data_IF_414484572214
#
_entry.id   IF_414484572214
#
_cell.length_a   1.000
_cell.length_b   1.000
_cell.length_c   1.000
_cell.angle_alpha   90.00
_cell.angle_beta   90.00
_cell.angle_gamma   90.00
#
_symmetry.space_group_name_H-M   'P 1'
#
loop_
_entity.id
_entity.type
_entity.pdbx_description
1 polymer ?
#
# COMPACT_ATOMS: atom_id res chain seq x y z
N UNK A 1 18.39 -48.79 22.85
CA UNK A 1 17.84 -48.29 22.07
C UNK A 1 16.30 -48.56 21.07
N UNK A 2 15.82 -49.11 22.58
CA UNK A 2 14.48 -49.58 22.45
C UNK A 2 13.34 -48.21 21.97
N UNK A 3 13.82 -46.98 22.64
CA UNK A 3 13.09 -46.03 23.28
C UNK A 3 12.89 -44.89 21.98
N UNK A 4 13.87 -44.86 21.11
CA UNK A 4 13.67 -43.97 19.88
C UNK A 4 13.01 -44.65 18.77
N UNK A 5 12.75 -46.12 19.03
CA UNK A 5 12.23 -46.66 17.50
C UNK A 5 10.60 -46.42 18.04
N UNK A 6 10.51 -46.65 19.61
CA UNK A 6 8.57 -46.60 19.73
C UNK A 6 8.56 -45.53 19.80
N UNK A 7 8.87 -43.90 20.02
CA UNK A 7 8.41 -42.93 19.49
C UNK A 7 8.46 -42.42 18.25
N UNK A 8 9.53 -43.29 17.35
CA UNK A 8 8.94 -43.24 15.51
C UNK A 8 7.40 -43.79 15.35
N UNK A 9 7.53 -44.56 16.21
CA UNK A 9 6.50 -45.96 15.71
C UNK A 9 4.95 -44.87 16.26
N UNK A 10 5.24 -44.32 17.37
CA UNK A 10 4.20 -43.60 17.66
C UNK A 10 3.60 -42.36 17.46
N UNK A 11 5.02 -41.56 16.37
CA UNK A 11 4.94 -40.58 15.57
C UNK A 11 3.75 -40.92 14.29
N UNK A 12 4.56 -41.84 13.63
CA UNK A 12 4.01 -42.85 12.35
C UNK A 12 2.43 -42.90 12.45
N UNK A 13 1.92 -43.55 13.80
CA UNK A 13 0.53 -43.51 14.07
C UNK A 13 -0.17 -42.10 14.01
N UNK A 14 0.15 -41.18 14.90
CA UNK A 14 0.22 -40.05 14.81
C UNK A 14 -0.30 -39.33 13.14
N UNK A 15 0.60 -39.38 12.79
CA UNK A 15 1.01 -39.24 11.15
C UNK A 15 -0.26 -39.78 10.32
N UNK A 16 -0.74 -41.00 10.26
CA UNK A 16 -1.66 -41.70 9.50
C UNK A 16 -3.18 -41.19 10.10
N UNK A 17 -2.95 -40.91 11.40
CA UNK A 17 -4.15 -40.41 12.05
C UNK A 17 -4.95 -39.21 11.53
N UNK A 18 -3.97 -38.77 11.41
CA UNK A 18 -3.86 -37.12 11.03
C UNK A 18 -4.41 -37.03 9.52
N UNK A 19 -3.55 -37.73 8.60
CA UNK A 19 -3.65 -37.83 7.51
C UNK A 19 -4.95 -38.11 6.77
N UNK A 20 -5.83 -39.12 7.53
CA UNK A 20 -7.28 -39.80 7.81
C UNK A 20 -8.02 -38.30 8.06
N UNK A 21 -8.04 -37.75 9.01
CA UNK A 21 -8.57 -36.81 9.42
C UNK A 21 -8.71 -35.53 8.27
N UNK A 22 -7.18 -35.10 7.85
CA UNK A 22 -7.17 -34.36 6.40
C UNK A 22 -7.93 -35.02 5.51
N UNK A 23 -8.22 -35.85 5.09
CA UNK A 23 -8.64 -36.36 3.97
C UNK A 23 -10.31 -36.59 4.08
N UNK A 24 -10.57 -36.78 5.50
CA UNK A 24 -12.39 -36.12 5.83
C UNK A 24 -12.52 -34.89 5.69
N UNK A 25 -11.86 -33.95 6.06
CA UNK A 25 -12.10 -32.75 5.83
C UNK A 25 -11.79 -32.13 4.68
N UNK A 26 -11.25 -32.64 3.50
CA UNK A 26 -11.37 -32.28 1.98
C UNK A 26 -12.84 -32.92 1.61
N UNK A 27 -13.37 -34.06 2.29
CA UNK A 27 -14.65 -34.97 1.78
C UNK A 27 -15.32 -34.01 2.24
N UNK A 28 -15.62 -33.24 2.90
CA UNK A 28 -16.14 -32.33 3.50
C UNK A 28 -16.75 -31.02 2.83
N UNK A 29 -15.24 -30.44 2.53
CA UNK A 29 -15.47 -29.32 1.83
C UNK A 29 -16.01 -29.55 0.58
N UNK A 30 -15.61 -30.70 0.19
CA UNK A 30 -16.49 -30.99 -1.68
C UNK A 30 -17.97 -31.29 -1.41
N UNK A 31 -18.25 -31.80 -0.38
CA UNK A 31 -19.68 -32.01 -0.23
C UNK A 31 -20.67 -30.55 0.00
N UNK A 32 -19.91 -29.99 1.02
CA UNK A 32 -20.32 -28.89 1.33
C UNK A 32 -20.36 -27.74 -0.26
N UNK A 33 -19.11 -27.75 -0.42
CA UNK A 33 -19.43 -26.91 -1.58
C UNK A 33 -20.35 -27.42 -2.84
N UNK A 34 -20.47 -28.79 -3.10
CA UNK A 34 -21.67 -29.25 -3.91
C UNK A 34 -23.41 -28.75 -3.52
N UNK A 35 -22.94 -28.67 -2.14
CA UNK A 35 -24.50 -28.38 -1.53
C UNK A 35 -24.62 -26.80 -1.74
N UNK A 36 -23.65 -25.88 -1.68
CA UNK A 36 -23.93 -24.79 -2.00
C UNK A 36 -24.08 -24.06 -3.64
N UNK A 37 -23.61 -25.35 -4.14
CA UNK A 37 -23.88 -24.86 -6.19
C UNK A 37 -25.12 -25.36 -6.49
N UNK A 38 -26.17 -26.33 -5.72
CA UNK A 38 -27.39 -26.90 -5.99
C UNK A 38 -27.87 -26.47 -5.19
N UNK A 39 -28.03 -25.07 -4.47
CA UNK A 39 -29.03 -23.99 -3.84
C UNK A 39 -29.23 -23.27 -5.04
N UNK A 40 -30.77 -23.34 -5.61
CA UNK A 40 -31.65 -22.68 -6.42
C UNK A 40 -31.68 -21.42 -6.17
N UNK A 41 -30.71 -20.52 -7.28
CA UNK A 41 -31.59 -19.30 -7.32
C UNK A 41 -32.73 -18.66 -7.72
N UNK A 42 -33.10 -18.18 -6.77
CA UNK A 42 -34.34 -17.83 -7.61
C UNK A 42 -34.11 -16.37 -8.08
N UNK A 43 -35.03 -16.35 -9.65
CA UNK A 43 -35.11 -14.74 -10.69
C UNK A 43 -35.26 -14.53 -10.19
N UNK A 44 -34.94 -12.92 -10.11
CA UNK A 44 -35.84 -11.60 -9.94
C UNK A 44 -35.21 -10.93 -11.83
N UNK A 45 -36.46 -10.68 -12.19
CA UNK A 45 -36.46 -10.57 -13.79
C UNK A 45 -36.10 -9.55 -13.74
N UNK A 46 -35.37 -8.91 -14.98
CA UNK A 46 -34.99 -7.71 -15.69
C UNK A 46 -33.90 -8.50 -17.00
N UNK A 47 -34.17 -7.98 -18.45
CA UNK A 47 -33.91 -8.86 -19.62
C UNK A 47 -32.29 -8.06 -19.84
N UNK A 48 -31.47 -8.67 -21.00
CA UNK A 48 -30.09 -8.07 -21.27
C UNK A 48 -29.72 -6.97 -22.30
N UNK A 49 -28.24 -6.84 -22.00
CA UNK A 49 -27.80 -5.86 -23.11
C UNK A 49 -26.23 -6.34 -23.15
N UNK A 50 -25.69 -7.14 -24.00
CA UNK A 50 -24.41 -7.82 -23.71
C UNK A 50 -23.31 -6.51 -24.10
N UNK A 51 -22.47 -6.84 -23.13
CA UNK A 51 -20.92 -6.50 -24.40
C UNK A 51 -19.96 -7.13 -23.44
N UNK A 52 -18.79 -8.01 -23.73
CA UNK A 52 -17.60 -8.77 -23.50
C UNK A 52 -16.71 -7.19 -23.11
N UNK A 53 -16.76 -7.63 -21.82
CA UNK A 53 -15.28 -6.88 -21.25
C UNK A 53 -14.27 -7.81 -21.18
N UNK A 54 -12.91 -7.30 -20.70
CA UNK A 54 -11.88 -8.40 -20.19
C UNK A 54 -12.23 -8.34 -19.04
N UNK A 55 -11.80 -9.38 -18.10
CA UNK A 55 -11.75 -9.50 -16.84
C UNK A 55 -11.02 -9.04 -16.36
N UNK A 56 -11.20 -8.09 -15.56
CA UNK A 56 -10.31 -7.19 -15.17
C UNK A 56 -9.78 -7.92 -13.52
N UNK A 57 -9.14 -8.32 -13.64
CA UNK A 57 -8.74 -9.14 -12.25
C UNK A 57 -8.58 -8.03 -10.87
N UNK A 58 -9.83 -7.18 -10.75
CA UNK A 58 -9.76 -6.34 -9.23
C UNK A 58 -11.23 -6.08 -9.04
N UNK A 59 -12.19 -7.46 -9.56
CA UNK A 59 -13.61 -7.17 -8.99
C UNK A 59 -13.09 -8.07 -8.17
N UNK A 60 -13.41 -7.90 -6.66
CA UNK A 60 -13.64 -8.21 -5.41
C UNK A 60 -15.24 -8.27 -5.47
N UNK A 61 -15.49 -9.53 -5.34
CA UNK A 61 -16.88 -10.37 -4.97
C UNK A 61 -17.71 -9.44 -3.93
N UNK A 62 -18.85 -8.97 -4.10
CA UNK A 62 -19.99 -8.42 -3.20
C UNK A 62 -19.49 -9.15 -1.61
N UNK A 63 -19.62 -10.65 -1.59
CA UNK A 63 -19.27 -11.40 -0.55
C UNK A 63 -18.29 -11.27 0.17
N UNK A 64 -17.07 -11.00 -0.71
CA UNK A 64 -15.56 -10.78 -0.02
C UNK A 64 -15.42 -9.76 0.54
N UNK A 65 -16.07 -8.55 -0.13
CA UNK A 65 -15.91 -7.43 0.61
C UNK A 65 -16.97 -7.51 2.26
N UNK A 66 -17.99 -8.32 2.37
CA UNK A 66 -18.67 -7.97 3.38
C UNK A 66 -17.50 -9.28 4.63
N UNK A 67 -16.70 -9.96 4.32
CA UNK A 67 -16.30 -11.23 5.36
C UNK A 67 -14.87 -9.86 5.79
N UNK A 68 -14.57 -8.95 4.84
CA UNK A 68 -13.33 -7.96 4.87
C UNK A 68 -13.83 -7.17 6.37
N UNK A 69 -15.20 -6.75 5.91
CA UNK A 69 -16.13 -5.97 6.96
C UNK A 69 -16.27 -6.01 8.29
N UNK A 70 -16.38 -7.79 8.01
CA UNK A 70 -16.90 -8.19 9.60
C UNK A 70 -14.84 -8.19 10.62
N UNK A 71 -14.26 -8.47 10.14
CA UNK A 71 -12.73 -8.24 10.70
C UNK A 71 -12.07 -6.71 10.66
N UNK A 72 -13.10 -5.75 10.27
CA UNK A 72 -12.36 -4.42 10.51
C UNK A 72 -11.81 -3.79 9.50
N UNK A 73 -11.56 -4.24 8.60
CA UNK A 73 -10.78 -3.93 7.03
C UNK A 73 -12.01 -3.53 6.43
N UNK A 74 -12.25 -1.87 6.59
CA UNK A 74 -13.23 -1.71 5.40
C UNK A 74 -12.32 -1.21 4.35
N UNK A 75 -12.97 -1.70 3.17
CA UNK A 75 -12.43 -1.17 1.89
C UNK A 75 -13.24 0.03 1.20
N UNK A 76 -12.51 1.37 1.18
CA UNK A 76 -13.16 2.64 0.84
C UNK A 76 -13.50 2.67 -1.21
N UNK A 77 -14.65 2.15 -1.09
CA UNK A 77 -14.84 2.09 -2.76
C UNK A 77 -16.26 2.84 -2.89
N UNK A 78 -15.52 4.22 -3.03
CA UNK A 78 -17.17 5.26 -3.45
C UNK A 78 -16.29 5.38 -4.94
N UNK A 79 -17.49 5.09 -6.00
CA UNK A 79 -17.11 5.03 -7.28
C UNK A 79 -16.74 6.66 -7.96
N UNK A 80 -16.56 7.53 -6.88
CA UNK A 80 -15.93 9.13 -7.34
C UNK A 80 -14.41 9.25 -7.96
N UNK A 81 -13.79 9.21 -9.00
CA UNK A 81 -12.87 9.48 -9.36
C UNK A 81 -11.74 10.34 -8.96
N UNK A 82 -11.81 11.55 -8.41
CA UNK A 82 -11.20 12.46 -7.83
C UNK A 82 -11.32 12.82 -6.63
N UNK A 83 -10.33 13.70 -5.79
CA UNK A 83 -10.67 14.37 -4.47
C UNK A 83 -11.42 15.09 -5.55
N UNK A 84 -11.51 16.23 -6.25
CA UNK A 84 -12.32 17.10 -6.34
C UNK A 84 -14.38 16.92 -6.83
N UNK A 85 -13.93 15.52 -7.15
CA UNK A 85 -15.28 14.65 -7.18
C UNK A 85 -15.85 14.75 -5.80
N UNK A 86 -15.28 14.24 -4.75
CA UNK A 86 -15.61 14.02 -3.69
C UNK A 86 -15.59 15.52 -2.93
N UNK A 87 -15.19 16.11 -3.17
CA UNK A 87 -15.72 18.13 -2.04
C UNK A 87 -16.65 18.17 -2.91
N UNK A 88 -16.99 18.36 -4.03
CA UNK A 88 -18.70 18.84 -5.04
C UNK A 88 -19.66 17.74 -3.88
N UNK A 89 -19.58 16.64 -4.39
CA UNK A 89 -20.26 15.75 -3.54
C UNK A 89 -20.75 15.84 -2.07
N UNK A 90 -19.49 16.47 -1.43
CA UNK A 90 -19.73 16.45 -0.10
C UNK A 90 -20.46 18.01 0.47
N UNK A 91 -20.73 19.28 -0.72
CA UNK A 91 -21.45 20.08 -0.78
C UNK A 91 -22.62 20.09 -0.89
N UNK A 92 -22.70 19.12 -2.10
CA UNK A 92 -24.74 19.03 -2.14
C UNK A 92 -24.58 17.95 -0.89
N UNK A 93 -24.50 17.08 -0.55
CA UNK A 93 -24.55 16.47 0.85
C UNK A 93 -25.09 17.34 2.56
N UNK A 94 -24.30 18.53 2.16
CA UNK A 94 -24.23 19.32 3.03
C UNK A 94 -25.42 20.35 3.02
N UNK A 95 -26.10 20.75 1.96
CA UNK A 95 -27.05 21.25 1.52
C UNK A 95 -28.26 20.67 1.75
N UNK A 96 -27.99 19.00 1.31
CA UNK A 96 -29.04 17.66 1.78
C UNK A 96 -29.55 18.37 3.27
N UNK A 97 -28.54 17.82 4.06
CA UNK A 97 -28.42 18.35 5.22
C UNK A 97 -29.13 19.52 5.98
N UNK A 98 -28.85 20.62 4.99
CA UNK A 98 -29.53 22.36 5.73
C UNK A 98 -30.78 22.15 4.93
N UNK A 99 -31.13 21.37 4.19
CA UNK A 99 -32.41 21.36 4.13
C UNK A 99 -33.28 21.08 4.73
N UNK A 100 -33.15 19.80 5.24
CA UNK A 100 -33.68 18.77 6.49
C UNK A 100 -33.94 19.35 7.55
N UNK A 101 -33.18 20.00 8.41
CA UNK A 101 -33.15 21.15 9.05
C UNK A 101 -33.93 22.48 9.35
N UNK A 102 -33.83 22.67 8.07
CA UNK A 102 -34.34 24.26 7.45
C UNK A 102 -36.37 23.52 7.45
N UNK A 103 -36.36 22.39 6.99
CA UNK A 103 -37.84 21.75 6.49
C UNK A 103 -38.59 21.30 7.59
N UNK A 104 -37.65 21.15 8.90
CA UNK A 104 -38.02 20.68 10.35
C UNK A 104 -38.41 18.93 9.79
N UNK A 105 -37.23 18.51 9.12
CA UNK A 105 -37.47 16.89 9.15
C UNK A 105 -36.25 16.51 9.39
N UNK A 106 -35.37 16.53 10.13
CA UNK A 106 -34.51 16.62 10.96
C UNK A 106 -34.64 15.67 12.08
N UNK A 107 -35.59 15.74 12.52
CA UNK A 107 -36.35 15.06 14.22
C UNK A 107 -37.60 15.28 14.14
N UNK A 108 -38.04 13.93 14.73
CA UNK A 108 -39.50 13.79 14.58
C UNK A 108 -40.10 14.05 15.80
N UNK A 109 -41.04 14.48 16.15
CA UNK A 109 -41.72 14.98 17.52
C UNK A 109 -43.38 14.51 17.63
N UNK A 110 -43.48 13.87 18.67
CA UNK A 110 -44.78 13.38 18.82
C UNK A 110 -46.16 14.80 19.31
N UNK A 111 -47.29 14.61 18.25
CA UNK A 111 -48.06 15.86 17.63
C UNK A 111 -48.65 15.71 19.16
N UNK A 112 -49.03 14.47 20.01
CA UNK A 112 -50.05 14.77 21.22
C UNK A 112 -49.61 15.18 22.45
N UNK A 113 -48.65 15.86 22.46
CA UNK A 113 -48.08 15.56 23.86
C UNK A 113 -48.94 17.25 24.35
N UNK A 114 -49.35 17.11 25.47
CA UNK A 114 -50.11 18.37 26.26
C UNK A 114 -48.82 19.06 27.57
N UNK A 115 -48.70 19.68 27.70
CA UNK A 115 -48.28 20.60 28.92
C UNK A 115 -49.11 21.14 29.76
N UNK A 116 -49.33 21.41 31.06
CA UNK A 116 -50.50 22.19 32.09
C UNK A 116 -51.90 22.14 31.49
N UNK A 117 -52.00 21.25 30.86
CA UNK A 117 -53.35 20.81 30.53
C UNK A 117 -53.57 21.66 29.08
N UNK A 118 -52.59 22.30 28.36
CA UNK A 118 -52.37 22.87 26.92
C UNK A 118 -51.25 22.65 25.37
N UNK A 119 -52.46 22.09 24.60
CA UNK A 119 -51.75 21.37 24.19
C UNK A 119 -50.55 22.44 23.34
N UNK A 120 -50.80 24.11 23.36
CA UNK A 120 -49.78 25.50 22.95
C UNK A 120 -49.02 24.82 23.04
N UNK A 121 -48.91 24.85 24.90
CA UNK A 121 -47.39 24.87 25.52
C UNK A 121 -46.85 23.77 25.64
N UNK A 122 -47.72 22.19 25.26
CA UNK A 122 -46.82 21.33 25.02
C UNK A 122 -46.10 20.91 23.33
N UNK A 123 -46.23 21.63 22.99
CA UNK A 123 -46.42 22.01 21.02
C UNK A 123 -44.95 23.12 21.28
N UNK A 124 -44.82 24.24 22.45
CA UNK A 124 -43.71 24.77 22.44
C UNK A 124 -42.62 24.33 23.33
N UNK A 125 -43.04 23.46 24.26
CA UNK A 125 -41.86 22.39 25.41
C UNK A 125 -41.57 21.66 24.17
N UNK A 126 -41.94 20.91 23.05
CA UNK A 126 -41.38 19.95 22.60
C UNK A 126 -40.41 20.09 21.06
N UNK A 127 -41.06 21.55 20.73
CA UNK A 127 -40.25 22.02 19.87
C UNK A 127 -38.94 22.77 20.41
N UNK A 128 -38.56 23.35 21.50
CA UNK A 128 -37.71 23.94 22.21
C UNK A 128 -37.28 22.87 22.46
N UNK A 129 -37.24 21.29 23.02
CA UNK A 129 -36.25 20.39 23.21
C UNK A 129 -35.93 19.83 22.22
N UNK A 130 -36.66 19.76 21.10
CA UNK A 130 -36.17 19.45 19.88
C UNK A 130 -34.71 19.66 19.12
N UNK A 131 -34.83 21.12 19.20
CA UNK A 131 -33.90 22.01 18.75
C UNK A 131 -32.51 21.81 19.57
N UNK A 132 -32.68 21.32 21.07
CA UNK A 132 -31.66 21.05 21.88
C UNK A 132 -31.56 19.85 21.76
N UNK A 133 -31.96 18.39 20.97
CA UNK A 133 -31.53 17.44 21.13
C UNK A 133 -31.10 17.11 19.71
N UNK A 134 -31.51 17.85 18.74
CA UNK A 134 -30.97 17.86 17.16
C UNK A 134 -29.42 18.38 17.46
N UNK A 135 -29.31 19.78 18.16
CA UNK A 135 -27.91 20.25 18.45
C UNK A 135 -27.51 19.24 18.61
N UNK A 136 -27.60 18.97 20.11
CA UNK A 136 -26.99 17.74 20.33
C UNK A 136 -26.28 16.79 19.45
N UNK A 137 -26.99 16.10 18.88
CA UNK A 137 -27.03 15.15 17.92
C UNK A 137 -25.74 15.77 16.90
N UNK A 138 -25.94 17.02 16.05
CA UNK A 138 -25.44 17.58 15.08
C UNK A 138 -23.82 17.88 15.67
N UNK A 139 -23.91 18.23 17.04
CA UNK A 139 -22.49 18.29 17.33
C UNK A 139 -21.65 16.71 17.11
N UNK A 140 -22.34 15.51 17.88
CA UNK A 140 -21.85 14.28 17.74
C UNK A 140 -21.37 14.13 16.44
N UNK A 141 -22.84 14.45 15.57
CA UNK A 141 -21.64 14.28 13.97
C UNK A 141 -20.80 14.70 14.02
N UNK A 142 -20.60 16.47 13.77
CA UNK A 142 -19.76 16.78 13.62
C UNK A 142 -18.48 16.51 14.26
N UNK A 143 -18.39 15.79 15.25
CA UNK A 143 -17.24 15.08 15.94
C UNK A 143 -16.75 14.28 15.32
N UNK A 144 -17.54 13.59 14.72
CA UNK A 144 -17.28 11.95 13.76
C UNK A 144 -16.69 12.76 13.01
N UNK A 145 -17.22 13.54 12.10
CA UNK A 145 -16.55 14.08 10.59
C UNK A 145 -15.27 14.27 11.04
N UNK A 146 -14.99 15.23 12.26
CA UNK A 146 -13.95 15.46 12.27
C UNK A 146 -13.02 14.67 13.04
N UNK A 147 -12.94 13.71 13.66
CA UNK A 147 -12.16 13.19 13.87
C UNK A 147 -11.87 11.41 12.80
N UNK A 148 -12.58 11.95 12.07
CA UNK A 148 -12.69 10.86 10.50
C UNK A 148 -10.97 10.08 10.48
N UNK A 149 -10.54 9.19 10.59
CA UNK A 149 -8.94 8.65 9.64
C UNK A 149 -9.06 7.16 9.74
N UNK A 150 -8.77 6.96 8.82
CA UNK A 150 -7.85 5.88 8.02
C UNK A 150 -8.10 4.72 9.29
N UNK A 151 -9.28 3.85 8.95
CA UNK A 151 -9.47 2.39 9.68
C UNK A 151 -10.38 2.56 11.42
N UNK A 152 -10.91 4.17 11.64
CA UNK A 152 -11.95 4.27 12.34
C UNK A 152 -13.51 4.93 12.07
N UNK A 153 -13.58 4.10 10.60
CA UNK A 153 -15.18 4.71 10.05
C UNK A 153 -16.32 3.52 10.69
N UNK A 154 -16.12 2.60 11.48
CA UNK A 154 -16.96 2.14 12.18
C UNK A 154 -17.08 2.11 13.08
N UNK A 155 -16.25 2.50 14.27
CA UNK A 155 -16.38 3.36 15.41
C UNK A 155 -17.22 4.79 15.25
N UNK A 156 -16.92 5.84 13.91
CA UNK A 156 -17.63 6.63 14.00
C UNK A 156 -19.11 6.44 13.46
N UNK A 157 -19.33 5.65 12.89
CA UNK A 157 -20.97 5.19 12.17
C UNK A 157 -21.51 5.15 14.37
N UNK A 158 -20.52 3.74 14.41
CA UNK A 158 -21.47 3.28 16.13
C UNK A 158 -21.73 4.55 16.80
N UNK A 159 -20.81 5.13 16.70
CA UNK A 159 -20.69 6.75 17.87
C UNK A 159 -22.19 7.64 17.47
N UNK A 160 -22.56 7.58 16.47
CA UNK A 160 -23.54 8.39 15.61
C UNK A 160 -24.83 7.85 15.79
N UNK A 161 -24.72 6.35 15.52
CA UNK A 161 -26.06 5.71 16.22
C UNK A 161 -26.65 5.18 17.48
N UNK A 162 -25.53 5.13 18.42
CA UNK A 162 -25.73 5.40 19.63
C UNK A 162 -26.40 6.99 20.05
N UNK A 163 -25.51 8.02 19.50
CA UNK A 163 -26.52 9.27 19.82
C UNK A 163 -27.70 9.41 19.69
N UNK A 164 -28.20 9.08 18.50
CA UNK A 164 -29.85 8.77 18.18
C UNK A 164 -30.48 7.79 18.84
N UNK A 165 -30.10 6.64 19.18
CA UNK A 165 -30.59 5.59 20.66
C UNK A 165 -30.69 6.59 21.43
N UNK A 166 -29.88 6.99 21.90
CA UNK A 166 -29.61 7.87 23.05
C UNK A 166 -30.87 8.96 23.24
N UNK A 167 -30.60 9.74 22.50
CA UNK A 167 -31.72 10.72 21.59
C UNK A 167 -33.58 10.15 21.72
N UNK A 168 -33.54 9.04 21.41
CA UNK A 168 -34.82 8.14 21.46
C UNK A 168 -35.31 8.06 22.73
N UNK A 169 -34.23 7.50 23.40
CA UNK A 169 -35.16 6.79 24.67
C UNK A 169 -34.87 8.17 25.65
N UNK A 170 -33.99 9.18 25.90
CA UNK A 170 -34.54 10.42 26.26
C UNK A 170 -35.62 11.07 25.96
N UNK A 171 -36.15 10.94 24.77
CA UNK A 171 -37.45 11.96 24.34
C UNK A 171 -38.49 10.50 24.30
N UNK A 172 -38.29 9.64 24.53
CA UNK A 172 -39.51 8.77 24.47
C UNK A 172 -40.85 9.07 24.72
N UNK A 173 -40.93 9.86 26.06
CA UNK A 173 -42.27 10.51 26.57
C UNK A 173 -42.92 11.20 25.89
N UNK A 174 -42.52 11.76 25.16
CA UNK A 174 -42.56 12.75 23.77
C UNK A 174 -43.02 12.23 22.34
N UNK A 175 -42.27 10.85 22.35
CA UNK A 175 -41.91 10.24 20.95
C UNK A 175 -41.00 11.48 20.11
N UNK A 176 -40.13 11.49 20.55
CA UNK A 176 -38.82 11.95 19.72
C UNK A 176 -37.65 11.02 19.39
N UNK A 177 -37.46 11.23 18.22
CA UNK A 177 -36.64 10.55 17.97
C UNK A 177 -35.88 11.55 16.61
N UNK A 178 -34.53 10.88 16.47
CA UNK A 178 -34.00 11.68 14.62
C UNK A 178 -34.48 10.58 13.45
N UNK A 179 -34.93 12.12 12.79
CA UNK A 179 -35.58 11.06 11.46
C UNK A 179 -34.78 10.07 11.10
N UNK A 180 -35.14 8.95 10.64
CA UNK A 180 -34.26 7.74 9.68
C UNK A 180 -33.48 8.29 8.52
N UNK A 181 -34.22 9.40 7.76
CA UNK A 181 -33.32 9.66 6.29
C UNK A 181 -32.41 10.70 6.74
N UNK A 182 -32.74 11.41 7.56
CA UNK A 182 -31.75 12.41 8.08
C UNK A 182 -30.40 11.83 8.79
N UNK A 183 -30.49 10.60 9.49
CA UNK A 183 -29.36 10.42 10.50
C UNK A 183 -28.55 9.76 8.76
N UNK A 184 -29.51 8.58 7.89
CA UNK A 184 -28.64 8.24 6.84
C UNK A 184 -27.12 9.25 5.81
N UNK A 185 -28.17 10.21 5.96
CA UNK A 185 -27.53 11.78 5.37
C UNK A 185 -26.40 11.74 5.86
N UNK A 186 -26.19 11.70 7.69
CA UNK A 186 -25.34 11.76 8.53
C UNK A 186 -24.36 10.72 8.49
N UNK A 187 -24.79 9.76 8.23
CA UNK A 187 -23.81 8.50 8.23
C UNK A 187 -23.10 8.84 6.57
N UNK A 188 -23.64 8.89 5.46
CA UNK A 188 -23.05 9.23 4.34
C UNK A 188 -22.33 10.27 4.15
N UNK A 189 -22.52 11.23 4.83
CA UNK A 189 -21.09 12.29 5.33
C UNK A 189 -20.25 11.94 6.10
N UNK A 190 -20.05 10.96 7.03
CA UNK A 190 -18.63 10.64 7.56
C UNK A 190 -18.06 9.51 6.41
N UNK A 191 -18.90 8.27 5.79
CA UNK A 191 -18.46 7.21 4.80
C UNK A 191 -17.88 8.09 3.95
N UNK A 192 -18.60 9.40 3.05
CA UNK A 192 -18.06 9.98 2.04
C UNK A 192 -16.82 11.06 2.66
N UNK A 193 -16.86 11.69 3.53
CA UNK A 193 -15.58 12.10 4.49
C UNK A 193 -14.50 11.30 4.50
N UNK A 194 -14.33 10.41 4.77
CA UNK A 194 -13.51 9.00 4.56
C UNK A 194 -13.14 8.28 3.79
N UNK A 195 -14.00 8.22 2.42
CA UNK A 195 -13.22 7.80 0.89
C UNK A 195 -12.34 9.63 0.48
N UNK A 196 -12.54 10.95 0.93
CA UNK A 196 -12.32 11.55 0.09
C UNK A 196 -10.92 11.89 1.02
N UNK A 197 -10.22 11.54 2.71
CA UNK A 197 -9.62 11.63 2.75
C UNK A 197 -8.33 10.55 2.58
N UNK A 198 -8.97 9.74 2.15
CA UNK A 198 -8.14 8.36 1.49
C UNK A 198 -7.15 8.71 0.03
N UNK A 199 -8.91 9.04 -0.39
CA UNK A 199 -8.41 9.49 -2.42
C UNK A 199 -7.25 10.83 -2.10
N UNK A 200 -7.18 11.95 -0.97
CA UNK A 200 -6.46 12.56 -0.73
C UNK A 200 -4.91 12.23 -0.50
N UNK A 201 -4.80 11.10 0.28
CA UNK A 201 -3.84 10.71 1.18
C UNK A 201 -2.63 9.59 -0.57
N UNK A 202 -3.91 8.96 -0.95
CA UNK A 202 -3.05 8.25 -2.24
C UNK A 202 -2.54 9.29 -3.80
N UNK A 203 -3.62 9.91 -3.47
CA UNK A 203 -2.98 11.34 -4.80
C UNK A 203 -1.82 12.02 -4.26
N UNK A 204 -1.44 11.83 -2.43
CA UNK A 204 -0.37 13.12 -2.19
C UNK A 204 0.89 11.64 -2.25
N UNK A 205 0.40 10.60 -1.93
CA UNK A 205 1.26 9.91 -2.21
C UNK A 205 2.12 9.83 -3.57
N UNK A 206 1.38 9.54 -4.06
CA UNK A 206 1.72 9.10 -5.88
C UNK A 206 2.16 10.40 -6.35
N UNK A 207 1.97 12.17 -6.02
CA UNK A 207 2.83 12.95 -6.42
C UNK A 207 4.43 13.11 -5.86
N UNK A 208 4.55 12.27 -4.26
CA UNK A 208 5.45 12.75 -3.80
C UNK A 208 6.60 11.67 -4.76
N UNK A 209 6.08 9.98 -4.74
CA UNK A 209 6.63 9.31 -5.70
C UNK A 209 7.23 9.64 -7.06
N UNK A 210 6.48 10.23 -7.65
CA UNK A 210 6.80 10.72 -9.06
C UNK A 210 7.44 12.00 -9.03
N UNK A 211 7.23 12.85 -8.15
CA UNK A 211 8.50 13.82 -7.90
C UNK A 211 9.92 13.38 -7.43
N UNK A 212 9.85 12.30 -6.63
CA UNK A 212 11.12 11.79 -6.28
C UNK A 212 11.61 10.84 -7.60
N UNK A 213 11.16 10.05 -8.20
CA UNK A 213 11.03 9.57 -9.99
C UNK A 213 11.90 10.90 -10.54
N UNK A 214 11.50 11.85 -10.88
CA UNK A 214 11.64 13.20 -11.23
C UNK A 214 13.33 13.79 -10.97
N UNK A 215 13.33 13.51 -9.69
CA UNK A 215 14.71 14.28 -8.99
C UNK A 215 15.82 13.01 -9.14
N UNK A 216 15.30 11.81 -9.25
CA UNK A 216 16.52 10.88 -9.55
C UNK A 216 16.90 10.77 -10.98
N UNK A 217 15.83 10.88 -11.81
CA UNK A 217 16.22 11.09 -13.10
C UNK A 217 16.83 12.26 -13.71
N UNK A 218 16.56 13.56 -13.13
CA UNK A 218 17.36 14.58 -13.42
C UNK A 218 19.30 14.47 -12.42
N UNK A 219 19.09 13.70 -11.78
CA UNK A 219 20.40 13.55 -10.92
C UNK A 219 21.55 12.28 -12.09
N UNK A 220 20.74 11.44 -12.72
CA UNK A 220 21.23 10.15 -13.32
C UNK A 220 21.68 11.14 -14.53
N UNK A 221 20.91 12.37 -15.19
CA UNK A 221 21.31 12.71 -15.89
C UNK A 221 22.43 13.49 -16.48
N UNK A 222 22.35 14.33 -15.26
CA UNK A 222 23.08 15.53 -14.76
C UNK A 222 24.93 14.69 -14.68
N UNK A 223 24.42 13.36 -13.60
CA UNK A 223 25.87 12.59 -13.56
C UNK A 223 26.52 12.16 -14.93
N UNK A 224 25.89 11.76 -15.79
CA UNK A 224 25.86 10.81 -16.87
C UNK A 224 26.68 12.15 -18.07
N UNK A 225 26.07 13.44 -17.68
CA UNK A 225 26.65 14.58 -18.53
C UNK A 225 27.74 15.10 -18.12
N UNK A 226 28.29 15.21 -16.91
CA UNK A 226 29.37 15.16 -15.70
C UNK A 226 30.26 14.43 -16.18
N UNK A 227 30.13 13.35 -16.20
CA UNK A 227 31.42 11.97 -16.59
C UNK A 227 31.45 12.15 -18.17
N UNK A 228 30.64 12.20 -19.01
CA UNK A 228 31.22 12.70 -20.17
C UNK A 228 31.99 13.78 -20.50
N UNK A 229 31.72 15.06 -19.62
CA UNK A 229 32.64 16.28 -19.89
C UNK A 229 33.67 15.67 -19.37
N UNK A 230 34.11 15.18 -18.20
CA UNK A 230 35.20 14.86 -17.42
C UNK A 230 36.09 13.60 -18.84
N UNK A 231 35.68 12.69 -19.67
CA UNK A 231 35.77 11.68 -20.29
C UNK A 231 36.46 12.78 -21.68
N UNK A 232 35.56 13.76 -22.27
CA UNK A 232 36.41 14.77 -23.20
C UNK A 232 37.60 15.54 -22.85
N UNK A 233 37.53 15.92 -21.95
CA UNK A 233 38.67 16.31 -21.43
C UNK A 233 40.35 16.26 -21.27
N UNK A 234 40.04 14.85 -20.40
CA UNK A 234 41.10 13.98 -20.35
C UNK A 234 41.25 13.35 -21.84
N UNK A 235 40.44 12.99 -22.99
CA UNK A 235 40.89 12.05 -24.04
C UNK A 235 41.60 13.39 -24.90
N UNK A 236 41.07 14.62 -24.13
CA UNK A 236 41.31 16.10 -25.21
C UNK A 236 43.29 16.15 -24.55
N UNK A 237 43.25 15.84 -23.74
CA UNK A 237 44.59 16.21 -22.57
C UNK A 237 45.52 15.12 -23.49
N UNK A 238 45.10 14.07 -23.46
CA UNK A 238 45.87 12.84 -24.14
C UNK A 238 46.05 12.91 -25.49
N UNK A 239 45.42 13.37 -26.14
CA UNK A 239 45.57 14.18 -27.92
C UNK A 239 46.57 15.05 -27.96
N UNK A 240 46.30 16.01 -26.81
CA UNK A 240 47.51 16.85 -27.12
C UNK A 240 49.02 16.86 -26.62
N UNK A 241 49.22 15.55 -25.87
CA UNK A 241 50.25 14.87 -24.86
C UNK A 241 50.74 14.04 -26.14
N UNK A 242 50.12 13.09 -26.92
CA UNK A 242 50.54 12.69 -28.19
C UNK A 242 51.08 13.23 -29.22
N UNK A 243 50.41 14.71 -29.61
CA UNK A 243 51.02 15.14 -30.60
C UNK A 243 52.49 16.12 -30.10
N UNK A 244 52.92 15.88 -28.63
CA UNK A 244 54.19 16.52 -28.72
C UNK A 244 55.42 15.41 -27.82
N UNK A 245 54.72 14.22 -28.32
CA UNK A 245 55.71 13.10 -27.55
C UNK A 245 56.58 12.25 -29.10
N UNK A 246 57.13 12.63 -28.95
CA UNK A 246 58.22 11.86 -30.10
C UNK A 246 58.68 10.58 -29.88
N UNK A 247 58.66 9.97 -28.47
CA UNK A 247 59.27 8.56 -28.25
C UNK A 247 58.23 7.70 -28.79
N UNK A 248 58.64 6.64 -29.72
CA UNK A 248 57.31 5.52 -29.75
C UNK A 248 56.90 4.70 -28.66
N UNK A 249 57.65 4.54 -27.84
CA UNK A 249 56.95 3.44 -26.59
C UNK A 249 56.03 4.89 -25.81
N UNK A 250 56.07 6.00 -25.31
CA UNK A 250 55.48 6.77 -24.62
C UNK A 250 54.59 7.14 -25.75
N UNK A 251 54.39 7.17 -26.78
CA UNK A 251 53.09 7.36 -28.07
C UNK A 251 51.95 6.16 -27.99
N UNK A 252 52.87 4.90 -28.05
CA UNK A 252 51.90 4.03 -27.75
C UNK A 252 51.04 3.66 -26.78
N UNK A 253 51.45 3.90 -25.55
CA UNK A 253 51.21 4.17 -24.45
C UNK A 253 49.87 5.16 -24.06
N UNK A 254 49.75 6.41 -25.09
CA UNK A 254 49.15 8.10 -24.87
C UNK A 254 48.23 7.48 -25.94
N UNK A 255 48.15 6.14 -26.96
CA UNK A 255 47.22 5.97 -28.19
C UNK A 255 46.44 4.70 -27.37
N UNK A 256 46.67 4.26 -26.56
CA UNK A 256 45.95 2.93 -25.99
C UNK A 256 45.36 3.74 -24.67
N UNK A 257 45.46 4.61 -23.84
CA UNK A 257 44.68 5.18 -23.35
C UNK A 257 44.09 6.36 -23.97
N UNK A 258 44.08 7.00 -25.05
CA UNK A 258 42.80 7.01 -25.77
C UNK A 258 41.63 5.98 -26.17
N UNK A 259 42.29 5.17 -26.38
CA UNK A 259 41.58 3.81 -26.72
C UNK A 259 40.30 3.73 -25.67
N UNK A 260 40.80 3.35 -24.54
CA UNK A 260 40.29 3.40 -23.58
C UNK A 260 39.44 4.43 -23.17
N UNK A 261 39.83 5.71 -23.25
CA UNK A 261 38.72 6.98 -23.25
C UNK A 261 37.72 6.86 -24.04
N UNK A 262 37.64 6.04 -25.54
CA UNK A 262 37.15 6.46 -26.40
C UNK A 262 35.93 5.37 -26.21
N UNK A 263 36.61 4.13 -25.54
CA UNK A 263 35.39 3.21 -25.18
C UNK A 263 34.40 3.16 -23.93
N UNK A 264 35.17 4.35 -23.30
CA UNK A 264 34.58 4.16 -21.72
C UNK A 264 33.19 5.62 -21.97
N UNK A 265 33.67 6.33 -22.45
CA UNK A 265 32.81 7.28 -23.72
C UNK A 265 31.79 6.93 -24.12
N UNK A 266 31.58 5.71 -24.95
CA UNK A 266 30.78 5.21 -26.19
C UNK A 266 30.15 4.50 -24.84
N UNK A 267 30.37 3.69 -24.28
CA UNK A 267 29.54 3.36 -22.79
C UNK A 267 28.61 4.10 -22.15
N UNK A 268 29.20 5.34 -22.12
CA UNK A 268 28.27 6.72 -21.19
C UNK A 268 27.47 7.30 -22.08
N UNK A 269 27.54 7.04 -22.91
CA UNK A 269 27.03 8.29 -24.58
C UNK A 269 25.49 6.75 -24.88
N UNK A 270 26.15 5.26 -24.39
CA UNK A 270 25.37 3.86 -24.41
C UNK A 270 24.41 4.26 -23.37
N UNK A 271 24.57 4.48 -22.24
CA UNK A 271 23.84 4.23 -21.05
C UNK A 271 22.86 5.90 -21.16
N UNK A 272 23.51 7.24 -21.56
CA UNK A 272 22.96 7.99 -21.97
C UNK A 272 21.34 8.19 -22.85
N UNK A 273 21.77 7.42 -24.11
CA UNK A 273 20.90 6.70 -24.74
C UNK A 273 19.64 5.60 -24.56
N UNK A 274 19.85 4.46 -23.80
CA UNK A 274 19.36 3.80 -23.70
C UNK A 274 18.82 3.83 -22.18
N UNK A 275 17.36 4.46 -21.78
CA UNK A 275 17.10 4.52 -20.74
C UNK A 275 16.29 3.17 -20.17
N UNK A 276 16.41 2.33 -20.86
CA UNK A 276 16.52 0.64 -19.87
C UNK A 276 17.49 0.46 -19.61
N UNK A 277 18.90 0.46 -20.00
CA UNK A 277 19.57 -0.32 -19.01
C UNK A 277 19.98 0.59 -17.65
N UNK A 278 21.01 -0.24 -16.84
CA UNK A 278 20.84 -0.03 -15.47
C UNK A 278 21.40 -1.04 -14.68
N UNK A 279 20.91 -0.60 -13.60
CA UNK A 279 21.12 -1.73 -12.32
C UNK A 279 20.14 -2.61 -11.43
N UNK A 280 19.97 -3.68 -11.30
CA UNK A 280 19.21 -4.42 -10.94
C UNK A 280 19.71 -4.95 -9.41
N UNK A 281 19.39 -4.54 -8.74
CA UNK A 281 19.78 -4.56 -7.18
C UNK A 281 18.94 -4.96 -6.31
N UNK A 282 19.34 -6.31 -5.39
CA UNK A 282 19.02 -6.49 -4.02
C UNK A 282 19.52 -6.62 -2.87
N UNK A 283 18.87 -5.74 -2.02
CA UNK A 283 19.03 -5.55 -0.81
C UNK A 283 18.03 -5.97 0.53
N UNK A 284 18.65 -5.88 1.43
CA UNK A 284 17.96 -6.25 2.68
C UNK A 284 18.28 -5.15 3.92
N UNK A 285 17.58 -5.50 4.93
CA UNK A 285 17.83 -4.28 6.20
C UNK A 285 16.98 -5.40 7.36
N UNK A 286 18.39 -5.99 7.84
CA UNK A 286 17.66 -7.17 8.79
C UNK A 286 17.12 -6.87 10.29
N UNK A 287 17.64 -4.99 10.65
CA UNK A 287 17.71 -4.27 11.66
C UNK A 287 15.80 -3.73 11.47
N UNK A 288 15.31 -3.29 10.55
CA UNK A 288 14.32 -2.54 9.89
C UNK A 288 12.86 -3.83 9.60
N UNK A 289 13.60 -4.59 9.24
CA UNK A 289 12.15 -5.57 8.17
C UNK A 289 12.58 -6.62 8.48
N UNK A 290 13.99 -7.48 9.20
CA UNK A 290 13.46 -8.63 9.88
C UNK A 290 14.66 -9.89 8.46
N UNK A 291 14.94 -10.78 8.80
CA UNK A 291 16.04 -11.31 7.91
C UNK A 291 15.35 -11.68 6.88
N UNK A 292 13.89 -12.38 6.58
CA UNK A 292 13.36 -12.93 4.93
C UNK A 292 12.67 -11.69 4.50
N UNK A 293 13.26 -10.60 4.22
CA UNK A 293 12.55 -9.30 4.13
C UNK A 293 13.62 -8.61 2.98
N UNK A 294 13.18 -8.47 1.39
CA UNK A 294 14.25 -8.05 0.63
C UNK A 294 14.03 -6.88 -0.32
N UNK A 295 14.26 -5.76 -0.37
CA UNK A 295 14.30 -5.01 -1.71
C UNK A 295 14.66 -5.41 -2.99
N UNK A 296 13.69 -5.20 -4.12
CA UNK A 296 14.18 -5.20 -5.18
C UNK A 296 14.38 -4.17 -5.93
N UNK A 297 15.03 -3.89 -6.78
CA UNK A 297 14.66 -2.30 -7.42
C UNK A 297 15.87 -1.90 -8.58
N UNK A 298 15.63 -1.19 -9.69
CA UNK A 298 16.74 -0.93 -10.58
C UNK A 298 17.49 0.87 -10.63
N UNK A 299 18.63 1.42 -11.09
CA UNK A 299 18.95 2.19 -10.73
C UNK A 299 19.48 2.24 -12.12
N UNK A 300 20.24 3.53 -12.51
CA UNK A 300 20.35 4.22 -13.49
C UNK A 300 21.42 5.19 -13.69
N UNK A 301 21.73 5.19 -12.23
CA UNK A 301 23.36 5.81 -11.73
C UNK A 301 24.67 5.10 -12.20
N UNK A 302 25.82 5.50 -12.29
CA UNK A 302 27.02 5.25 -12.76
C UNK A 302 27.32 4.58 -11.45
N UNK A 303 27.32 4.69 -10.40
CA UNK A 303 27.24 4.13 -9.21
C UNK A 303 26.22 3.36 -8.48
N UNK A 304 25.92 2.16 -8.32
CA UNK A 304 24.62 1.82 -7.93
C UNK A 304 25.04 2.04 -6.64
N UNK A 305 25.92 2.23 -5.87
CA UNK A 305 25.90 1.62 -4.39
C UNK A 305 25.83 3.44 -3.76
N UNK A 306 26.29 4.26 -4.34
CA UNK A 306 25.45 5.93 -4.14
C UNK A 306 24.35 5.74 -4.28
N UNK A 307 23.32 5.17 -5.23
CA UNK A 307 22.13 4.78 -4.86
C UNK A 307 21.15 4.29 -3.28
N UNK A 308 22.35 3.20 -3.08
CA UNK A 308 21.70 2.03 -2.21
C UNK A 308 22.28 2.75 -0.54
N UNK A 309 22.94 3.39 -0.70
CA UNK A 309 23.23 4.63 0.48
C UNK A 309 22.46 5.55 0.64
N UNK A 310 21.90 6.40 -0.46
CA UNK A 310 20.77 7.26 -0.42
C UNK A 310 19.51 6.59 0.17
N UNK A 311 19.18 5.70 -0.12
CA UNK A 311 18.24 4.56 0.42
C UNK A 311 18.00 4.40 1.56
N UNK A 312 19.62 4.49 2.29
CA UNK A 312 19.64 4.12 3.30
C UNK A 312 19.35 4.66 4.54
N UNK A 313 19.87 5.93 4.48
CA UNK A 313 20.06 7.33 4.90
C UNK A 313 18.81 8.34 5.23
N UNK A 314 17.78 7.44 4.24
CA UNK A 314 16.19 8.51 4.14
C UNK A 314 15.29 7.90 5.09
N UNK A 315 15.33 6.80 5.40
CA UNK A 315 13.86 5.77 5.71
C UNK A 315 14.34 5.00 6.60
N UNK A 316 15.44 4.12 7.32
CA UNK A 316 15.44 3.22 7.71
C UNK A 316 16.81 3.45 9.21
N UNK A 317 16.53 2.58 10.45
CA UNK A 317 17.62 2.37 11.13
C UNK A 317 19.10 2.29 10.92
N UNK A 318 19.18 1.75 10.00
CA UNK A 318 20.21 0.98 9.75
C UNK A 318 20.61 0.82 8.00
N UNK A 319 22.25 0.59 7.68
CA UNK A 319 22.11 0.47 6.29
C UNK A 319 21.59 -0.45 5.57
N UNK A 320 21.42 -0.41 4.51
CA UNK A 320 21.11 -1.83 3.45
C UNK A 320 22.33 -2.47 3.86
N UNK A 321 22.18 -3.74 3.43
CA UNK A 321 23.17 -4.50 2.74
C UNK A 321 22.68 -4.99 1.68
N UNK A 322 23.34 -5.66 0.86
CA UNK A 322 23.50 -5.51 -0.98
C UNK A 322 23.97 -7.13 -1.00
N UNK A 323 23.21 -7.51 -1.50
CA UNK A 323 22.97 -8.89 -1.98
C UNK A 323 23.31 -9.43 -3.64
N UNK A 324 22.42 -8.63 -4.45
CA UNK A 324 23.23 -8.57 -6.08
C UNK A 324 23.23 -7.40 -6.48
N UNK A 325 24.26 -7.12 -7.44
CA UNK A 325 24.25 -5.86 -8.43
C UNK A 325 24.54 -6.35 -9.44
N UNK A 326 23.52 -6.18 -10.48
CA UNK A 326 23.17 -6.76 -12.07
C UNK A 326 23.01 -6.25 -12.78
N UNK A 327 24.42 -5.58 -14.09
CA UNK A 327 23.91 -4.60 -15.13
C UNK A 327 22.97 -5.30 -16.29
N UNK A 328 22.17 -4.83 -16.79
CA UNK A 328 21.07 -5.14 -17.53
C UNK A 328 21.38 -3.53 -18.55
N UNK A 329 20.72 -4.78 -19.93
CA UNK A 329 20.54 -3.53 -21.15
C UNK A 329 19.24 -2.94 -21.49
N UNK A 330 18.77 -4.23 -20.36
CA UNK A 330 16.69 -3.84 -20.09
C UNK A 330 16.76 -4.08 -18.89
N UNK A 331 17.16 -3.27 -17.85
CA UNK A 331 16.85 -3.89 -16.31
C UNK A 331 15.43 -3.39 -15.69
N UNK A 332 14.32 -2.59 -16.84
CA UNK A 332 13.08 -2.32 -16.30
C UNK A 332 12.40 -3.40 -16.78
N UNK A 333 13.08 -4.12 -17.44
CA UNK A 333 12.07 -6.07 -17.92
C UNK A 333 12.27 -6.26 -17.15
N UNK A 334 13.55 -6.97 -16.64
CA UNK A 334 14.36 -8.01 -15.74
C UNK A 334 13.62 -7.72 -13.80
N UNK A 335 13.68 -6.04 -14.01
CA UNK A 335 12.98 -5.55 -12.46
C UNK A 335 11.58 -6.06 -12.37
N UNK A 336 10.62 -5.79 -13.58
CA UNK A 336 9.56 -5.98 -13.64
C UNK A 336 8.47 -7.75 -14.03
N UNK A 337 9.93 -8.17 -14.03
CA UNK A 337 9.79 -10.09 -14.11
C UNK A 337 10.16 -10.39 -12.27
N UNK A 338 11.42 -10.13 -12.35
CA UNK A 338 11.57 -10.22 -10.96
C UNK A 338 10.19 -9.93 -10.34
N UNK A 339 9.51 -8.82 -9.76
CA UNK A 339 8.14 -8.37 -9.68
C UNK A 339 6.92 -9.14 -9.52
N UNK A 340 6.73 -9.29 -10.68
CA UNK A 340 5.98 -10.46 -10.86
C UNK A 340 5.80 -12.22 -10.59
N UNK A 341 7.23 -12.18 -10.50
CA UNK A 341 7.99 -13.56 -9.75
C UNK A 341 7.55 -13.66 -8.47
N UNK A 342 7.62 -12.58 -7.26
CA UNK A 342 7.53 -12.20 -6.42
C UNK A 342 6.00 -11.71 -6.02
N UNK A 343 5.15 -11.34 -6.85
CA UNK A 343 4.08 -10.82 -6.50
C UNK A 343 2.94 -11.19 -5.47
N UNK A 344 3.49 -12.46 -5.21
CA UNK A 344 2.79 -12.92 -4.02
C UNK A 344 3.21 -12.77 -2.55
N UNK A 345 4.23 -12.47 -2.68
CA UNK A 345 5.04 -12.09 -1.56
C UNK A 345 5.24 -10.84 -0.97
N UNK A 346 4.84 -10.10 -1.76
CA UNK A 346 4.75 -8.33 -1.38
C UNK A 346 4.36 -8.06 0.26
N UNK A 347 5.23 -7.29 0.44
CA UNK A 347 4.83 -6.89 2.55
C UNK A 347 3.72 -5.96 1.97
N UNK A 348 3.87 -4.73 0.76
CA UNK A 348 2.90 -4.15 0.89
C UNK A 348 1.78 -3.76 -0.10
N UNK A 349 0.49 -4.29 0.01
CA UNK A 349 -0.44 -4.86 -0.34
C UNK A 349 -1.51 -2.97 -1.78
N UNK A 350 -1.00 -2.48 -0.62
CA UNK A 350 -1.86 -0.81 -0.67
C UNK A 350 -1.33 -0.45 -1.44
N UNK A 351 -0.06 -0.78 -1.64
CA UNK A 351 1.15 0.23 -2.40
C UNK A 351 2.03 -0.50 -2.78
N UNK A 352 1.79 -0.86 -4.22
CA UNK A 352 2.47 -1.88 -4.56
C UNK A 352 3.83 -1.00 -5.33
N UNK A 353 4.00 -0.16 -5.53
CA UNK A 353 5.18 0.42 -5.74
C UNK A 353 6.44 0.74 -4.76
N UNK A 354 5.33 -0.21 -3.61
CA UNK A 354 6.69 -0.14 -2.48
C UNK A 354 7.24 -1.73 -2.73
N UNK A 355 8.11 -1.88 -3.30
CA UNK A 355 8.78 -3.45 -3.91
C UNK A 355 9.53 -3.98 -2.48
N UNK A 356 9.02 -4.34 -2.05
CA UNK A 356 9.19 -4.98 -0.31
C UNK A 356 8.89 -6.41 -0.64
N UNK A 357 9.48 -7.52 -0.15
CA UNK A 357 8.99 -8.91 -0.80
C UNK A 357 9.49 -9.52 0.37
N UNK A 358 8.41 -10.47 0.93
CA UNK A 358 9.05 -11.93 1.85
C UNK A 358 9.79 -12.88 1.02
N UNK A 359 10.81 -12.88 0.92
CA UNK A 359 11.74 -13.96 0.51
C UNK A 359 13.23 -13.26 1.08
N UNK A 360 14.28 -14.65 0.83
CA UNK A 360 15.25 -14.55 1.21
C UNK A 360 16.47 -13.91 0.08
N UNK A 361 17.18 -13.85 0.68
CA UNK A 361 18.45 -13.46 -1.22
C UNK A 361 18.71 -14.63 -1.51
N UNK A 362 18.73 -15.88 -1.15
CA UNK A 362 19.41 -16.96 -1.55
C UNK A 362 18.00 -17.51 -2.94
N UNK A 363 16.73 -17.01 -2.80
CA UNK A 363 15.28 -17.33 -3.25
C UNK A 363 15.82 -16.42 -4.30
N UNK A 364 15.81 -15.11 -4.12
CA UNK A 364 15.86 -13.80 -5.49
C UNK A 364 17.22 -14.08 -6.51
N UNK A 365 18.31 -14.60 -5.89
CA UNK A 365 18.89 -15.15 -6.54
C UNK A 365 19.56 -16.05 -7.08
N UNK A 366 18.46 -17.50 -6.91
CA UNK A 366 17.89 -18.71 -8.22
C UNK A 366 16.86 -18.39 -9.32
N UNK A 367 16.25 -16.93 -8.93
CA UNK A 367 15.15 -17.01 -9.78
C UNK A 367 15.58 -16.06 -10.59
N UNK A 368 17.00 -14.97 -10.09
CA UNK A 368 17.45 -14.07 -10.99
C UNK A 368 18.85 -15.01 -12.23
N UNK A 369 19.57 -15.80 -11.29
CA UNK A 369 20.13 -16.73 -12.04
C UNK A 369 19.80 -17.58 -13.05
N UNK A 370 18.61 -18.26 -12.94
CA UNK A 370 17.18 -18.99 -14.20
C UNK A 370 17.44 -17.47 -15.07
N UNK A 371 17.30 -16.40 -14.77
CA UNK A 371 17.04 -15.74 -15.89
C UNK A 371 17.91 -14.88 -16.99
N UNK A 372 19.41 -14.66 -16.02
CA UNK A 372 20.07 -13.88 -16.79
C UNK A 372 21.48 -15.09 -16.47
N UNK A 373 21.41 -15.69 -16.37
CA UNK A 373 22.86 -17.11 -16.38
C UNK A 373 23.23 -17.08 -14.86
N UNK A 374 24.64 -16.53 -15.58
CA UNK A 374 25.95 -16.39 -14.12
C UNK A 374 26.07 -15.23 -13.59
N UNK A 375 25.15 -15.24 -12.10
CA UNK A 375 25.68 -13.69 -11.30
C UNK A 375 27.22 -13.81 -10.99
N UNK A 376 28.02 -13.07 -11.17
CA UNK A 376 29.33 -12.61 -11.46
C UNK A 376 29.83 -12.40 -9.69
N UNK A 377 28.65 -11.48 -8.98
CA UNK A 377 28.86 -11.56 -7.55
C UNK A 377 27.93 -11.44 -6.66
N UNK A 378 27.80 -12.51 -5.43
CA UNK A 378 26.50 -12.30 -4.82
C UNK A 378 26.87 -12.80 -3.56
N UNK A 379 26.05 -12.05 -2.75
CA UNK A 379 26.63 -11.92 -1.10
C UNK A 379 24.64 -12.32 -0.61
N UNK A 380 25.47 -13.78 0.12
CA UNK A 380 24.12 -14.26 1.03
C UNK A 380 23.76 -14.21 2.11
N UNK A 381 24.98 -13.76 3.04
CA UNK A 381 24.31 -13.32 4.50
C UNK A 381 25.27 -11.69 4.44
N UNK A 382 23.78 -11.41 5.09
CA UNK A 382 23.57 -9.46 5.13
C UNK A 382 25.32 -9.77 6.33
N UNK A 383 26.31 -8.14 6.52
CA UNK A 383 27.19 -7.56 7.32
C UNK A 383 26.11 -7.41 8.55
N UNK A 384 24.96 -6.71 7.91
CA UNK A 384 24.59 -5.93 9.12
C UNK A 384 25.25 -5.66 10.45
N UNK A 385 26.22 -4.90 10.15
CA UNK A 385 27.46 -4.45 11.28
C UNK A 385 27.24 -3.57 12.34
N UNK A 386 26.16 -2.74 12.24
CA UNK A 386 25.22 -1.98 13.08
C UNK A 386 24.87 -2.36 13.79
N UNK A 387 23.77 -3.86 12.82
CA UNK A 387 22.63 -3.38 13.33
C UNK A 387 23.66 -5.13 15.02
N UNK A 388 23.95 -5.77 14.89
CA UNK A 388 24.56 -6.98 15.37
C UNK A 388 25.51 -6.08 16.57
N UNK A 389 26.19 -4.72 16.26
CA UNK A 389 26.78 -4.17 17.57
C UNK A 389 25.67 -3.45 18.27
N UNK A 390 24.12 -3.45 18.12
CA UNK A 390 23.42 -2.67 18.52
C UNK A 390 22.48 -3.14 19.03
N UNK A 391 22.10 -4.99 18.89
CA UNK A 391 21.32 -5.90 19.46
C UNK A 391 21.38 -6.17 20.79
N UNK A 392 23.11 -5.52 21.53
CA UNK A 392 23.42 -6.23 22.76
C UNK A 392 22.77 -5.16 23.99
N UNK A 393 22.47 -3.77 23.12
CA UNK A 393 21.93 -3.08 23.98
C UNK A 393 20.55 -2.36 23.94
N UNK A 394 19.42 -3.53 23.58
CA UNK A 394 17.96 -3.68 23.34
C UNK A 394 17.85 -4.01 24.78
N UNK A 395 16.36 -3.08 24.80
CA UNK A 395 15.83 -3.73 26.16
C UNK A 395 15.40 -5.15 25.82
N UNK A 396 15.39 -5.83 26.81
CA UNK A 396 15.00 -7.27 27.08
C UNK A 396 13.43 -7.42 27.27
N UNK A 397 12.80 -6.22 27.47
CA UNK A 397 10.87 -6.16 27.34
C UNK A 397 10.80 -4.70 26.48
N UNK A 398 9.81 -4.34 25.79
CA UNK A 398 9.44 -3.07 25.94
C UNK A 398 8.98 -3.00 26.90
N UNK A 399 8.99 -1.55 27.05
CA UNK A 399 8.41 -0.37 28.37
C UNK A 399 7.15 -1.22 28.39
N UNK A 400 6.44 -1.85 29.37
CA UNK A 400 5.52 -2.05 29.97
C UNK A 400 4.33 -0.62 30.08
N UNK A 401 3.88 -0.31 29.44
CA UNK A 401 2.73 0.78 29.32
C UNK A 401 1.79 0.75 30.62
#
# INVERSE_FOLDING_TARGET
>A
MTDAQETITALRRTLIAKEREAAELVDRVAELTAQLSARPVSPSQGAPVGRDLPSDDRLITVEDALVLQEVGLYEYHHPLENAAAYQERLEELRDEIRSSITDGRAIEVGKQFSFNNSLAEGRRLTRDLGKLMLRAYNAEAENCVRAIRAGNLQTAIKRLDKAATDIEKLGASMQMRIDPAYHRLRITEIELTADHQMRLSEEREAAREERERLREERKVEQELARRRQELDKEREHYRNVLARIQDPAQRADAEREIARLDAAIADNDYRAANIRAGYVYVISNIGAFGRNVVKIGLTRRLDPIDRIRELSGASVPFPFDVHALYFSDDAVALENELHKEFSKYRVNHANVRREFFFASPEQVRDVLATKVGNLLEYTTEPEATQYFQSVRYWPESPLRS
#
